data_IF_532285921760
#
_entry.id   IF_532285921760
#
_cell.length_a   1.000
_cell.length_b   1.000
_cell.length_c   1.000
_cell.angle_alpha   90.00
_cell.angle_beta   90.00
_cell.angle_gamma   90.00
#
_symmetry.space_group_name_H-M   'P 1'
#
loop_
_entity.id
_entity.type
_entity.pdbx_description
1 polymer ?
#
# COMPACT_ATOMS: atom_id res chain seq x y z
N UNK A 1 20.26 17.94 -18.09
CA UNK A 1 19.21 16.44 -17.23
C UNK A 1 18.29 15.62 -17.74
N UNK A 2 18.45 14.37 -17.88
CA UNK A 2 18.01 13.98 -18.80
C UNK A 2 16.43 13.86 -19.18
N UNK A 3 16.09 13.94 -20.08
CA UNK A 3 14.47 13.69 -21.15
C UNK A 3 13.21 13.28 -20.59
N UNK A 4 13.65 11.95 -19.78
CA UNK A 4 12.91 11.40 -19.04
C UNK A 4 12.59 12.30 -18.06
N UNK A 5 13.38 12.87 -16.84
CA UNK A 5 12.96 13.02 -16.17
C UNK A 5 12.02 14.86 -16.31
N UNK A 6 12.59 15.23 -17.62
CA UNK A 6 11.77 16.48 -17.68
C UNK A 6 10.37 15.82 -18.06
N UNK A 7 10.03 14.84 -18.78
CA UNK A 7 8.59 14.32 -19.26
C UNK A 7 8.18 14.12 -17.62
N UNK A 8 8.71 13.18 -17.29
CA UNK A 8 7.83 12.79 -15.95
C UNK A 8 7.67 13.92 -14.72
N UNK A 9 7.99 15.18 -14.66
CA UNK A 9 7.65 16.45 -14.48
C UNK A 9 6.46 17.19 -15.20
N UNK A 10 6.81 17.44 -16.50
CA UNK A 10 5.70 17.95 -16.74
C UNK A 10 4.35 17.20 -16.70
N UNK A 11 4.46 15.89 -16.86
CA UNK A 11 3.30 14.45 -16.80
C UNK A 11 2.64 14.52 -15.51
N UNK A 12 3.43 15.00 -14.23
CA UNK A 12 3.22 15.58 -12.52
C UNK A 12 2.38 16.09 -13.02
N UNK A 13 3.01 17.85 -13.28
CA UNK A 13 2.60 18.82 -13.41
C UNK A 13 0.94 19.28 -14.12
N UNK A 14 0.67 18.36 -15.62
CA UNK A 14 -0.23 18.44 -16.15
C UNK A 14 -1.35 16.80 -15.50
N UNK A 15 -1.12 16.52 -14.63
CA UNK A 15 -1.91 15.31 -14.05
C UNK A 15 -2.35 14.23 -15.03
N UNK A 16 -1.33 14.18 -15.95
CA UNK A 16 -1.74 13.15 -17.21
C UNK A 16 -1.45 11.75 -16.84
N UNK A 17 -0.72 11.36 -15.59
CA UNK A 17 -0.38 10.06 -15.58
C UNK A 17 -1.46 9.13 -15.64
N UNK A 18 -1.37 7.77 -15.61
CA UNK A 18 -2.52 6.53 -16.07
C UNK A 18 -3.02 6.78 -14.38
N UNK A 19 -2.09 6.71 -13.67
CA UNK A 19 -2.96 6.98 -11.96
C UNK A 19 -4.11 7.78 -11.90
N UNK A 20 -3.96 9.26 -12.30
CA UNK A 20 -4.33 10.69 -12.57
C UNK A 20 -6.00 9.97 -13.35
N UNK A 21 -5.60 9.35 -14.46
CA UNK A 21 -6.70 8.70 -15.28
C UNK A 21 -7.88 7.89 -14.38
N UNK A 22 -7.10 6.98 -13.85
CA UNK A 22 -8.15 6.10 -12.91
C UNK A 22 -8.60 6.67 -11.25
N UNK A 23 -8.05 7.68 -10.61
CA UNK A 23 -8.47 8.55 -10.01
C UNK A 23 -9.84 8.85 -10.21
N UNK A 24 -9.68 10.19 -11.39
CA UNK A 24 -10.60 10.67 -12.20
C UNK A 24 -11.48 10.06 -12.23
N UNK A 25 -11.75 9.11 -13.02
CA UNK A 25 -12.76 7.54 -13.30
C UNK A 25 -13.74 7.10 -12.00
N UNK A 26 -12.45 7.14 -11.07
CA UNK A 26 -13.36 6.63 -9.64
C UNK A 26 -13.62 7.42 -8.93
N UNK A 27 -13.63 8.96 -8.59
CA UNK A 27 -14.26 9.74 -8.24
C UNK A 27 -15.52 10.26 -9.27
N UNK A 28 -15.36 10.04 -10.31
CA UNK A 28 -16.60 10.44 -11.74
C UNK A 28 -17.82 9.20 -11.30
N UNK A 29 -17.49 7.95 -10.49
CA UNK A 29 -18.72 7.42 -10.50
C UNK A 29 -19.19 7.33 -8.91
N UNK A 30 -18.49 8.28 -8.31
CA UNK A 30 -18.65 8.83 -6.51
C UNK A 30 -19.79 9.40 -6.65
N UNK A 31 -20.98 8.88 -5.54
CA UNK A 31 -21.87 10.38 -5.30
C UNK A 31 -21.10 10.98 -4.65
N UNK A 32 -21.41 12.74 -5.10
CA UNK A 32 -21.15 13.66 -4.42
C UNK A 32 -22.14 14.05 -3.26
N UNK A 33 -22.02 14.14 -2.06
CA UNK A 33 -22.27 14.75 -0.88
C UNK A 33 -22.10 15.81 -0.85
N UNK A 34 -23.48 16.88 -0.91
CA UNK A 34 -23.14 18.25 -1.19
C UNK A 34 -23.16 18.96 0.65
N UNK A 35 -22.13 19.72 0.67
CA UNK A 35 -21.56 20.73 1.83
C UNK A 35 -22.53 21.57 1.90
N UNK A 36 -23.59 21.24 2.57
CA UNK A 36 -24.63 22.31 2.66
C UNK A 36 -24.82 23.27 4.20
N UNK A 37 -25.21 24.16 4.37
CA UNK A 37 -25.18 24.52 5.79
C UNK A 37 -25.91 23.92 6.75
N UNK A 38 -26.83 23.19 6.19
CA UNK A 38 -27.33 22.28 7.66
C UNK A 38 -26.75 21.14 7.55
N UNK A 39 -25.49 20.61 6.79
CA UNK A 39 -24.66 19.49 7.39
C UNK A 39 -23.24 20.02 8.43
N UNK A 40 -22.92 21.04 8.05
CA UNK A 40 -21.96 22.09 8.51
C UNK A 40 -22.80 22.16 9.73
N UNK A 41 -23.74 22.80 10.03
CA UNK A 41 -24.35 22.85 11.58
C UNK A 41 -24.56 21.62 12.53
N UNK A 42 -25.02 20.36 12.00
CA UNK A 42 -25.23 18.79 12.37
C UNK A 42 -23.49 18.45 12.73
N UNK A 43 -22.61 18.91 11.92
CA UNK A 43 -21.09 18.50 12.02
C UNK A 43 -20.27 19.86 13.69
N UNK A 44 -21.04 20.66 13.17
CA UNK A 44 -20.59 21.88 14.47
C UNK A 44 -21.11 20.87 15.66
N UNK A 45 -22.35 20.85 15.78
CA UNK A 45 -23.04 20.34 16.85
C UNK A 45 -22.57 18.78 16.82
N UNK A 46 -22.05 17.97 16.52
CA UNK A 46 -21.30 16.40 17.05
C UNK A 46 -19.81 17.08 17.88
N UNK A 47 -19.38 18.09 17.03
CA UNK A 47 -18.23 18.76 17.75
C UNK A 47 -18.30 19.26 18.93
N UNK A 48 -19.53 20.00 19.53
CA UNK A 48 -19.32 20.51 20.58
C UNK A 48 -20.10 19.41 21.33
N UNK A 49 -20.42 18.55 21.10
CA UNK A 49 -20.81 17.57 22.04
C UNK A 49 -19.47 16.49 21.75
N UNK A 50 -18.68 17.10 21.60
CA UNK A 50 -17.86 15.85 21.66
C UNK A 50 -17.92 14.00 20.84
N UNK A 51 -18.82 14.25 20.23
CA UNK A 51 -19.44 12.69 19.57
C UNK A 51 -17.90 12.67 18.49
N UNK A 52 -17.22 11.28 18.24
CA UNK A 52 -16.41 11.44 17.46
C UNK A 52 -17.58 10.69 16.15
N UNK A 53 -16.74 10.96 14.84
CA UNK A 53 -15.31 11.20 14.26
C UNK A 53 -15.05 12.78 14.46
N UNK A 54 -14.20 13.15 14.71
CA UNK A 54 -13.42 14.67 14.59
C UNK A 54 -13.04 15.05 16.29
N UNK A 55 -11.52 16.15 16.15
CA UNK A 55 -10.69 16.90 17.33
C UNK A 55 -11.29 18.40 17.45
N UNK A 56 -10.89 18.86 18.32
CA UNK A 56 -10.50 19.80 18.50
C UNK A 56 -9.94 21.02 17.12
N UNK A 57 -10.55 21.80 16.57
CA UNK A 57 -10.08 22.66 15.20
C UNK A 57 -10.50 21.65 13.85
N UNK A 58 -10.77 20.68 13.72
CA UNK A 58 -11.34 20.31 12.37
C UNK A 58 -12.52 19.58 12.42
N UNK A 59 -13.39 20.20 11.20
CA UNK A 59 -14.87 19.62 11.19
C UNK A 59 -14.99 18.40 10.19
N UNK A 60 -13.37 18.35 9.32
CA UNK A 60 -13.56 17.40 8.47
C UNK A 60 -14.58 16.14 8.05
N UNK A 61 -13.69 15.29 9.57
CA UNK A 61 -14.37 14.30 10.12
C UNK A 61 -15.98 13.95 10.38
N UNK A 62 -16.39 15.39 10.88
CA UNK A 62 -17.57 15.31 11.13
C UNK A 62 -18.43 15.31 9.93
N UNK A 63 -18.38 16.37 9.20
CA UNK A 63 -18.89 16.69 7.84
C UNK A 63 -18.90 15.51 7.05
N UNK A 64 -17.64 13.92 7.40
CA UNK A 64 -17.91 13.25 6.51
C UNK A 64 -18.87 12.41 6.80
N UNK A 65 -18.98 12.08 8.27
CA UNK A 65 -19.92 11.26 8.66
C UNK A 65 -21.32 11.54 8.77
N UNK A 66 -21.82 13.13 9.14
CA UNK A 66 -22.69 13.43 9.00
C UNK A 66 -23.27 13.44 7.75
N UNK A 67 -22.36 13.46 6.41
CA UNK A 67 -22.18 13.28 5.30
C UNK A 67 -23.19 11.66 5.36
N UNK A 68 -22.66 10.87 5.51
CA UNK A 68 -22.84 9.23 5.41
C UNK A 68 -24.31 9.05 6.43
N UNK A 69 -24.56 9.58 7.28
CA UNK A 69 -25.23 9.65 8.34
C UNK A 69 -26.72 10.34 7.04
N UNK A 70 -26.57 11.21 6.56
CA UNK A 70 -27.90 11.85 6.01
C UNK A 70 -28.14 11.20 4.29
N UNK A 71 -26.95 10.72 3.99
CA UNK A 71 -27.34 10.38 2.10
C UNK A 71 -27.28 9.15 2.36
N UNK A 72 -27.07 8.07 2.94
CA UNK A 72 -26.82 6.56 2.98
C UNK A 72 -28.52 6.38 3.07
N UNK A 73 -29.15 5.48 2.73
CA UNK A 73 -30.39 4.70 2.72
C UNK A 73 -30.37 4.04 3.95
N UNK A 74 -31.37 3.75 4.87
CA UNK A 74 -31.74 3.01 6.04
C UNK A 74 -31.91 1.72 5.34
N UNK A 75 -30.96 0.44 6.23
CA UNK A 75 -31.08 -0.91 6.08
C UNK A 75 -30.25 -1.22 4.89
N UNK A 76 -29.08 -0.43 4.48
CA UNK A 76 -27.73 -0.51 3.79
C UNK A 76 -26.83 -0.73 4.35
N UNK A 77 -25.84 -2.18 4.10
CA UNK A 77 -24.86 -2.05 4.81
C UNK A 77 -23.42 -0.71 4.35
N UNK A 78 -22.66 0.05 4.81
CA UNK A 78 -21.71 1.13 5.04
C UNK A 78 -20.54 0.05 5.07
N UNK A 79 -19.97 -0.38 3.81
CA UNK A 79 -18.34 -0.15 3.96
C UNK A 79 -17.38 0.93 4.23
N UNK A 80 -16.76 0.71 4.98
CA UNK A 80 -16.00 2.08 5.54
C UNK A 80 -14.70 1.96 5.54
N UNK A 81 -14.08 2.99 4.49
CA UNK A 81 -12.55 2.90 4.64
C UNK A 81 -11.93 4.10 5.24
N UNK A 82 -11.36 3.74 6.45
CA UNK A 82 -10.42 5.19 6.63
C UNK A 82 -9.29 4.57 7.59
N UNK A 83 -8.03 5.25 7.76
CA UNK A 83 -7.29 5.20 8.43
C UNK A 83 -6.80 6.38 9.62
N UNK A 84 -8.01 7.47 9.86
CA UNK A 84 -7.90 8.15 10.81
C UNK A 84 -8.64 7.60 12.64
N UNK A 85 -7.42 7.79 13.52
CA UNK A 85 -7.56 7.80 14.85
C UNK A 85 -9.04 7.27 15.40
N UNK A 86 -9.59 8.62 14.86
CA UNK A 86 -11.39 8.78 15.31
C UNK A 86 -12.16 8.32 15.01
N UNK A 87 -11.77 7.21 13.71
CA UNK A 87 -12.78 6.05 13.41
C UNK A 87 -12.77 4.91 13.83
N UNK A 88 -11.56 4.62 14.28
CA UNK A 88 -11.10 2.98 15.08
C UNK A 88 -11.03 2.90 16.47
N UNK A 89 -10.87 1.84 17.41
CA UNK A 89 -11.13 1.81 18.35
C UNK A 89 -9.75 1.38 18.86
N UNK A 90 -9.19 2.25 19.79
CA UNK A 90 -8.04 2.37 20.58
C UNK A 90 -7.46 0.97 21.17
N UNK A 91 -8.42 0.02 21.04
CA UNK A 91 -8.10 -1.72 21.93
C UNK A 91 -7.24 -2.42 20.19
N UNK A 92 -8.62 -2.47 18.94
CA UNK A 92 -8.16 -2.98 17.95
C UNK A 92 -8.18 -1.81 17.17
N UNK A 93 -7.46 -1.70 16.23
CA UNK A 93 -7.38 -0.76 15.16
C UNK A 93 -8.29 -1.26 13.98
N UNK A 94 -8.51 -2.40 13.87
CA UNK A 94 -9.00 -2.96 12.68
C UNK A 94 -10.77 -3.12 13.14
N UNK A 95 -11.08 -2.90 13.97
CA UNK A 95 -12.15 -2.84 14.30
C UNK A 95 -12.92 -1.12 14.39
N UNK A 96 -13.87 -0.77 14.34
CA UNK A 96 -14.44 0.90 13.81
C UNK A 96 -14.88 1.07 15.73
N UNK A 97 -15.01 2.31 16.04
CA UNK A 97 -14.94 2.77 17.41
C UNK A 97 -16.28 2.18 17.81
N UNK A 98 -17.06 1.86 18.70
CA UNK A 98 -17.90 1.55 19.43
C UNK A 98 -19.22 2.18 19.13
N UNK A 99 -18.78 3.44 19.72
CA UNK A 99 -19.96 4.98 19.57
C UNK A 99 -20.23 4.92 18.14
N UNK A 100 -20.06 4.68 16.78
CA UNK A 100 -19.69 4.75 15.63
C UNK A 100 -21.01 3.53 15.11
N UNK A 101 -20.23 2.71 15.82
CA UNK A 101 -21.11 1.23 15.30
C UNK A 101 -22.60 1.03 15.93
N UNK A 102 -22.56 2.12 16.99
CA UNK A 102 -23.46 1.90 17.63
C UNK A 102 -24.91 3.34 17.23
N UNK A 103 -24.22 4.34 17.06
CA UNK A 103 -24.87 5.23 15.95
C UNK A 103 -25.61 4.84 14.78
N UNK A 104 -24.67 4.26 14.10
CA UNK A 104 -25.13 3.68 12.66
C UNK A 104 -26.09 2.47 13.03
N UNK A 105 -25.78 1.91 13.77
CA UNK A 105 -27.19 0.46 13.81
C UNK A 105 -28.47 1.30 14.17
N UNK A 106 -28.32 2.30 15.52
CA UNK A 106 -29.38 2.85 15.99
C UNK A 106 -30.16 4.16 14.84
N UNK A 107 -29.32 4.67 13.65
CA UNK A 107 -29.72 5.46 12.91
C UNK A 107 -30.19 5.08 11.56
N UNK A 108 -29.26 3.86 10.85
CA UNK A 108 -29.51 3.28 9.34
C UNK A 108 -30.37 2.18 9.84
N UNK A 109 -30.35 1.19 10.70
CA UNK A 109 -31.15 -0.19 11.15
C UNK A 109 -29.82 -0.98 10.57
N UNK A 110 -28.38 -1.00 10.42
CA UNK A 110 -27.52 -1.55 9.80
C UNK A 110 -26.55 -1.47 10.36
N UNK A 111 -25.08 -2.21 9.47
CA UNK A 111 -24.24 -2.40 10.07
C UNK A 111 -22.94 -1.50 9.14
N UNK A 112 -21.78 -1.62 9.92
CA UNK A 112 -20.76 -0.40 9.37
C UNK A 112 -19.49 -1.95 9.32
N UNK A 113 -19.33 -1.94 7.86
CA UNK A 113 -17.90 -3.35 7.47
C UNK A 113 -16.50 -2.04 7.26
N UNK A 114 -15.54 -2.32 8.55
CA UNK A 114 -14.67 -1.20 8.37
C UNK A 114 -12.95 -1.48 8.01
N UNK A 115 -12.76 -1.06 7.59
CA UNK A 115 -11.07 -1.53 6.97
C UNK A 115 -10.00 -0.17 6.94
N UNK A 116 -9.26 -0.03 7.35
CA UNK A 116 -8.19 0.74 7.63
C UNK A 116 -7.26 0.94 6.12
N UNK A 117 -7.86 -0.23 5.13
CA UNK A 117 -6.70 0.11 3.76
C UNK A 117 -7.80 -0.01 3.12
N UNK A 118 -7.67 0.45 1.96
CA UNK A 118 -8.89 0.06 0.40
C UNK A 118 -8.54 -1.62 0.15
N UNK A 119 -6.77 -1.76 0.46
CA UNK A 119 -6.05 -3.14 0.38
C UNK A 119 -6.92 -4.28 0.94
N UNK A 120 -7.46 -4.09 2.21
CA UNK A 120 -8.36 -4.77 3.11
C UNK A 120 -9.82 -5.33 2.37
N UNK A 121 -10.36 -4.48 2.04
CA UNK A 121 -11.40 -4.15 1.22
C UNK A 121 -11.55 -4.92 -0.03
N UNK A 122 -10.65 -4.61 -0.71
CA UNK A 122 -10.48 -5.43 -2.34
C UNK A 122 -10.14 -7.18 -1.88
N UNK A 123 -9.54 -7.22 -1.25
CA UNK A 123 -8.99 -8.75 -0.98
C UNK A 123 -10.22 -9.40 -0.20
N UNK A 124 -11.19 -8.73 0.27
CA UNK A 124 -12.42 -9.13 0.59
C UNK A 124 -13.45 -9.72 -0.24
N UNK A 125 -13.64 -8.53 -0.74
CA UNK A 125 -15.03 -8.20 -1.47
C UNK A 125 -14.50 -8.34 -2.96
N UNK A 126 -12.98 -8.35 -3.39
CA UNK A 126 -12.36 -8.79 -5.07
C UNK A 126 -11.24 -9.33 -5.11
N UNK A 127 -11.36 -10.47 -4.42
CA UNK A 127 -9.47 -11.04 -4.40
C UNK A 127 -8.82 -11.22 -5.89
N UNK A 128 -9.51 -11.08 -6.74
CA UNK A 128 -9.16 -11.01 -8.13
C UNK A 128 -7.95 -9.53 -8.12
N UNK A 129 -8.31 -8.62 -7.58
CA UNK A 129 -7.55 -7.80 -7.62
C UNK A 129 -6.70 -7.60 -6.86
N UNK A 130 -5.49 -7.31 -7.51
CA UNK A 130 -3.74 -8.14 -7.09
C UNK A 130 -3.62 -6.65 -5.93
N UNK A 131 -4.10 -5.67 -5.31
CA UNK A 131 -3.82 -4.62 -5.07
C UNK A 131 -2.83 -4.49 -3.52
N UNK A 132 -3.61 -5.20 -2.61
CA UNK A 132 -3.08 -6.11 -1.27
C UNK A 132 -2.02 -5.76 -1.31
N UNK A 133 -1.75 -7.40 -2.79
CA UNK A 133 -0.50 -7.61 -2.62
C UNK A 133 0.36 -7.18 -3.53
N UNK A 134 0.37 -6.45 -4.32
CA UNK A 134 0.99 -5.56 -4.69
C UNK A 134 1.63 -4.36 -4.02
N UNK A 135 1.31 -3.92 -3.24
CA UNK A 135 1.01 -2.80 -1.70
C UNK A 135 1.93 -3.66 -1.15
N UNK A 136 1.74 -4.54 -0.21
CA UNK A 136 2.63 -5.45 0.49
C UNK A 136 3.88 -5.88 0.00
N UNK A 137 3.80 -6.27 -1.19
CA UNK A 137 5.08 -6.41 -2.31
C UNK A 137 5.96 -5.00 -2.43
N UNK A 138 5.56 -4.27 -2.97
CA UNK A 138 6.26 -2.61 -2.73
C UNK A 138 7.02 -2.44 -1.57
N UNK A 139 6.53 -2.66 -0.65
CA UNK A 139 6.62 -2.00 0.75
C UNK A 139 8.12 -3.14 1.53
N UNK A 140 7.63 -4.50 1.15
CA UNK A 140 8.43 -5.58 1.17
C UNK A 140 10.17 -4.99 0.51
N UNK A 141 9.68 -4.52 -1.06
CA UNK A 141 10.88 -4.31 -1.27
C UNK A 141 11.95 -3.14 -1.06
N UNK A 142 10.75 -2.08 -0.58
CA UNK A 142 11.38 -0.83 0.11
C UNK A 142 12.42 -1.19 1.41
N UNK A 143 11.57 -2.04 1.91
CA UNK A 143 12.63 -2.93 3.25
C UNK A 143 13.73 -3.25 2.98
N UNK A 144 13.56 -4.32 1.97
CA UNK A 144 15.06 -4.57 1.42
C UNK A 144 16.37 -3.78 1.04
N UNK A 145 15.27 -2.81 0.20
CA UNK A 145 16.38 -1.48 -0.24
C UNK A 145 16.90 -0.83 0.73
N UNK A 146 16.23 -0.52 1.92
CA UNK A 146 16.97 0.19 3.11
C UNK A 146 17.02 -0.89 4.22
N UNK A 147 17.89 -2.12 4.17
CA UNK A 147 18.05 -2.72 4.61
C UNK A 147 19.99 -2.45 5.13
N UNK A 148 19.76 -2.55 6.75
CA UNK A 148 20.93 -1.80 7.29
C UNK A 148 21.67 -2.85 8.02
N UNK A 149 21.44 -4.14 7.93
CA UNK A 149 21.78 -4.98 8.89
C UNK A 149 21.40 -6.44 7.87
N UNK A 150 22.03 -7.65 8.04
CA UNK A 150 22.10 -9.08 7.45
C UNK A 150 20.38 -9.83 8.41
N UNK A 151 20.17 -9.29 9.92
CA UNK A 151 19.08 -10.10 9.83
C UNK A 151 17.55 -8.75 9.60
N UNK A 152 17.71 -7.82 8.91
CA UNK A 152 16.87 -7.15 8.25
C UNK A 152 16.96 -7.83 7.26
N UNK A 153 17.83 -7.86 5.98
CA UNK A 153 17.81 -7.99 4.93
C UNK A 153 17.07 -9.95 4.44
N UNK A 154 17.53 -10.88 5.92
CA UNK A 154 16.77 -12.21 5.87
C UNK A 154 15.44 -11.77 6.17
N UNK A 155 14.88 -11.00 6.87
CA UNK A 155 13.66 -10.87 7.11
C UNK A 155 12.66 -10.22 5.76
N UNK A 156 12.92 -9.46 4.95
CA UNK A 156 12.56 -8.75 3.57
C UNK A 156 12.99 -10.00 2.70
N UNK A 157 13.71 -10.64 2.33
CA UNK A 157 13.45 -11.86 1.46
C UNK A 157 12.64 -12.80 1.74
N UNK A 158 12.81 -13.10 2.91
CA UNK A 158 12.00 -14.11 3.35
C UNK A 158 10.04 -13.84 3.07
N UNK A 159 9.74 -12.49 3.05
CA UNK A 159 8.66 -11.53 2.92
C UNK A 159 8.49 -11.91 1.45
N UNK A 160 9.55 -11.40 0.47
CA UNK A 160 9.50 -11.23 -0.62
C UNK A 160 9.58 -12.98 -1.74
N UNK A 161 10.19 -13.74 -1.11
CA UNK A 161 9.99 -15.27 -1.74
C UNK A 161 8.45 -15.87 -1.64
N UNK A 162 7.44 -15.01 -1.18
CA UNK A 162 6.18 -15.55 -0.95
C UNK A 162 5.87 -15.49 -2.25
N UNK A 163 6.30 -13.85 -2.88
CA UNK A 163 5.63 -13.48 -4.35
C UNK A 163 6.46 -14.23 -5.49
N UNK A 164 5.47 -15.05 -6.22
CA UNK A 164 6.26 -15.46 -7.81
C UNK A 164 6.34 -14.86 -8.75
N UNK A 165 5.71 -13.43 -8.73
CA UNK A 165 5.86 -12.68 -9.87
C UNK A 165 6.45 -11.08 -9.73
N UNK A 166 7.26 -10.47 -10.44
CA UNK A 166 7.60 -9.21 -9.90
C UNK A 166 7.21 -8.73 -11.31
N UNK A 167 6.81 -6.91 -11.26
CA UNK A 167 6.85 -6.58 -12.46
C UNK A 167 7.99 -5.89 -12.62
N UNK A 168 8.66 -5.52 -14.03
CA UNK A 168 9.51 -4.84 -14.56
C UNK A 168 10.04 -3.89 -13.80
N UNK A 169 9.84 -2.68 -13.34
CA UNK A 169 10.35 -1.80 -12.40
C UNK A 169 11.17 -2.50 -10.97
N UNK A 170 10.00 -3.51 -10.53
CA UNK A 170 10.43 -4.04 -9.16
C UNK A 170 11.62 -5.19 -9.67
N UNK A 171 11.55 -6.07 -10.67
CA UNK A 171 12.61 -6.70 -10.51
C UNK A 171 13.73 -6.50 -10.79
N UNK A 172 14.05 -5.04 -11.66
CA UNK A 172 15.21 -4.12 -12.07
C UNK A 172 15.54 -3.67 -10.56
N UNK A 173 15.10 -2.73 -9.55
CA UNK A 173 14.84 -2.35 -8.41
C UNK A 173 15.86 -3.74 -7.74
N UNK A 174 14.98 -4.39 -7.37
CA UNK A 174 15.66 -5.69 -6.85
C UNK A 174 16.79 -6.49 -7.00
N UNK A 175 17.48 -6.43 -8.72
CA UNK A 175 18.79 -6.64 -9.38
C UNK A 175 19.43 -5.54 -8.43
N UNK A 176 19.23 -4.49 -8.77
CA UNK A 176 20.04 -3.24 -8.41
C UNK A 176 20.10 -2.85 -6.72
N UNK A 177 19.66 -3.51 -6.09
CA UNK A 177 19.79 -3.35 -4.30
C UNK A 177 20.91 -4.66 -4.06
N UNK A 178 20.70 -5.48 -4.75
CA UNK A 178 21.86 -6.78 -4.43
C UNK A 178 23.07 -6.15 -4.85
N UNK A 179 23.09 -5.79 -5.97
CA UNK A 179 24.83 -5.30 -6.48
C UNK A 179 25.56 -3.59 -6.01
N UNK A 180 24.15 -2.69 -5.40
CA UNK A 180 25.12 -1.46 -4.85
C UNK A 180 24.61 -1.53 -3.13
N UNK A 181 24.38 -2.32 -2.79
CA UNK A 181 24.02 -2.61 -1.68
C UNK A 181 24.73 -3.53 -0.89
N UNK A 182 26.26 -3.36 -0.05
CA UNK A 182 27.35 -4.09 -0.16
C UNK A 182 26.87 -4.87 1.12
N UNK A 183 25.82 -4.65 2.23
CA UNK A 183 25.69 -5.72 3.41
C UNK A 183 24.40 -6.74 2.21
N UNK A 184 23.92 -6.65 0.91
CA UNK A 184 23.35 -7.48 0.61
C UNK A 184 24.43 -8.46 0.06
N UNK A 185 25.47 -7.51 -0.68
CA UNK A 185 26.21 -8.39 -1.42
C UNK A 185 26.99 -9.51 -1.14
N UNK A 186 27.56 -9.39 0.19
CA UNK A 186 28.04 -9.65 1.34
C UNK A 186 27.59 -11.05 1.58
N UNK A 187 26.38 -11.34 1.54
CA UNK A 187 26.09 -12.48 2.00
C UNK A 187 24.76 -12.95 1.03
N UNK A 188 25.29 -12.76 -0.10
CA UNK A 188 24.82 -13.04 -1.75
C UNK A 188 24.46 -14.54 -1.66
N UNK A 189 25.93 -15.43 -0.68
CA UNK A 189 25.83 -16.98 -0.89
C UNK A 189 24.96 -17.59 0.19
N UNK A 190 24.49 -16.33 1.26
CA UNK A 190 23.48 -17.37 2.44
C UNK A 190 22.59 -17.74 1.34
N UNK A 191 22.27 -19.69 2.00
CA UNK A 191 21.05 -20.04 0.99
C UNK A 191 19.69 -19.01 1.06
N UNK A 192 19.38 -18.51 1.95
CA UNK A 192 17.79 -18.20 1.36
C UNK A 192 18.30 -16.64 0.32
N UNK A 193 18.99 -15.95 0.25
CA UNK A 193 19.56 -15.40 -0.45
C UNK A 193 19.57 -15.26 -1.67
N UNK A 194 20.80 -16.35 -1.99
CA UNK A 194 21.34 -16.92 -3.18
C UNK A 194 19.82 -17.52 -4.00
N UNK A 195 19.07 -18.37 -3.28
CA UNK A 195 17.76 -18.93 -4.00
C UNK A 195 17.18 -17.71 -4.34
N UNK A 196 16.53 -16.41 -3.14
CA UNK A 196 16.66 -15.54 -3.77
C UNK A 196 16.52 -14.97 -5.19
N UNK A 197 17.49 -14.71 -5.49
CA UNK A 197 18.21 -13.89 -6.76
C UNK A 197 18.14 -15.15 -7.65
N UNK A 198 18.48 -16.03 -7.62
CA UNK A 198 18.78 -17.17 -8.55
C UNK A 198 17.07 -17.51 -9.22
N UNK A 199 15.85 -17.40 -8.40
CA UNK A 199 15.04 -17.29 -8.79
C UNK A 199 14.57 -16.38 -9.45
N UNK A 200 15.01 -15.11 -8.75
CA UNK A 200 14.77 -13.66 -9.68
C UNK A 200 15.06 -13.74 -11.22
N UNK A 201 16.46 -14.40 -11.29
CA UNK A 201 16.98 -14.10 -12.85
C UNK A 201 16.20 -15.18 -13.71
N UNK A 202 16.13 -17.02 -12.49
CA UNK A 202 15.33 -17.48 -13.86
C UNK A 202 13.70 -17.00 -14.17
N UNK A 203 12.77 -16.74 -13.22
CA UNK A 203 11.82 -16.21 -13.69
C UNK A 203 11.54 -14.94 -14.73
N UNK A 204 12.46 -13.92 -14.03
CA UNK A 204 12.15 -12.48 -14.57
C UNK A 204 13.64 -12.17 -15.50
N UNK A 205 14.47 -12.77 -15.65
CA UNK A 205 15.53 -12.45 -16.96
C UNK A 205 15.69 -11.35 -17.93
N UNK A 206 14.71 -11.91 -18.47
CA UNK A 206 14.12 -11.48 -19.79
C UNK A 206 13.80 -10.14 -19.52
N UNK A 207 13.34 -9.65 -18.77
CA UNK A 207 12.59 -8.28 -17.99
C UNK A 207 13.84 -7.26 -17.42
N UNK A 208 15.46 -7.73 -16.96
CA UNK A 208 16.13 -7.44 -16.51
C UNK A 208 17.01 -6.58 -17.54
N UNK A 209 17.45 -5.43 -16.78
CA UNK A 209 18.26 -4.66 -17.57
C UNK A 209 19.61 -5.47 -17.87
N UNK A 210 19.98 -5.65 -19.46
CA UNK A 210 21.45 -6.37 -19.46
C UNK A 210 22.65 -6.29 -18.61
N UNK A 211 22.88 -5.30 -18.22
CA UNK A 211 24.24 -4.11 -17.17
C UNK A 211 23.94 -5.26 -16.25
N UNK A 212 22.49 -5.42 -15.22
CA UNK A 212 21.80 -5.51 -13.84
C UNK A 212 21.86 -7.25 -14.22
N UNK A 213 21.62 -7.80 -15.10
CA UNK A 213 21.34 -9.42 -15.07
C UNK A 213 22.76 -9.73 -15.06
N UNK A 214 23.86 -9.31 -15.96
CA UNK A 214 25.20 -9.87 -16.23
C UNK A 214 26.18 -9.66 -15.21
N UNK A 215 25.80 -8.18 -13.93
CA UNK A 215 26.22 -7.82 -12.42
C UNK A 215 25.96 -9.10 -11.63
N UNK A 216 24.38 -9.23 -11.49
CA UNK A 216 24.21 -10.36 -10.63
C UNK A 216 24.08 -11.80 -10.60
N UNK A 217 24.47 -12.22 -11.74
CA UNK A 217 24.58 -13.18 -12.50
C UNK A 217 26.51 -13.63 -11.87
N UNK A 218 27.08 -12.87 -12.49
CA UNK A 218 28.88 -12.85 -11.91
C UNK A 218 28.80 -12.57 -10.34
N UNK A 219 27.99 -11.89 -9.97
CA UNK A 219 28.15 -12.10 -7.84
C UNK A 219 27.24 -13.62 -7.56
N UNK A 220 26.65 -13.96 -8.38
CA UNK A 220 26.28 -15.41 -7.81
C UNK A 220 26.88 -16.81 -8.37
N UNK A 221 27.76 -16.23 -9.54
CA UNK A 221 28.75 -17.48 -9.86
C UNK A 221 30.24 -17.68 -8.89
N UNK A 222 30.19 -16.42 -7.68
CA UNK A 222 31.49 -16.05 -6.79
C UNK A 222 31.07 -17.45 -5.54
N UNK A 223 29.65 -17.66 -5.16
CA UNK A 223 29.18 -18.31 -4.89
C UNK A 223 29.61 -20.33 -5.02
N UNK A 224 29.82 -21.03 -6.38
CA UNK A 224 30.46 -21.72 -6.24
C UNK A 224 31.68 -21.89 -5.48
N UNK A 225 31.95 -23.09 -4.74
CA UNK A 225 33.58 -23.23 -4.51
C UNK A 225 34.16 -23.31 -5.69
N UNK A 226 35.21 -22.85 -4.80
CA UNK A 226 36.48 -22.79 -6.35
C UNK A 226 37.24 -23.91 -6.07
N UNK A 227 36.96 -24.69 -7.38
CA UNK A 227 37.67 -26.23 -6.97
C UNK A 227 39.36 -26.04 -6.92
N UNK A 228 40.22 -25.10 -6.18
CA UNK A 228 41.49 -24.86 -6.14
C UNK A 228 41.81 -25.44 -4.98
N UNK A 229 41.28 -25.60 -4.10
CA UNK A 229 41.93 -26.18 -2.54
C UNK A 229 41.45 -27.86 -2.05
N UNK A 230 41.81 -28.42 -3.17
CA UNK A 230 42.67 -29.95 -3.19
C UNK A 230 43.57 -30.47 -3.61
#
# INVERSE_FOLDING_TARGET
MSSLIKKVSDDVASRSLKADEKITELFGKATIISTDSSLIEKARFRMDVRNPPGKDGSLGDAINWEGLLESVTNGEPLHLVADDKDYYSVLDENVIKEFLSDEWAEKKESQVHFYRRLSQFFKEHYPEIKLATELEKELAIKALVNSSNFASTHSSISKLSKYAEFNKSQANELAQVAISNSQINWIICDSDVYEFYSNLIESHGAHLENELLEQLKEELSDCEPSDDDA
#
